data_IF_779222932748
#
_entry.id   IF_779222932748
#
_cell.length_a   1.000
_cell.length_b   1.000
_cell.length_c   1.000
_cell.angle_alpha   90.00
_cell.angle_beta   90.00
_cell.angle_gamma   90.00
#
_symmetry.space_group_name_H-M   'P 1'
#
loop_
_entity.id
_entity.type
_entity.pdbx_description
1 polymer ?
#
# COMPACT_ATOMS: atom_id res chain seq x y z
N UNK A 1 -0.24 16.97 -3.22
CA UNK A 1 -0.66 17.79 -1.86
C UNK A 1 0.33 18.63 -1.34
N UNK A 2 1.32 18.14 -0.88
CA UNK A 2 2.16 19.60 0.42
C UNK A 2 2.69 20.09 -0.95
N UNK A 3 3.24 19.66 -1.62
CA UNK A 3 4.11 20.77 -2.65
C UNK A 3 3.55 21.64 -3.54
N UNK A 4 2.15 21.31 -3.92
CA UNK A 4 1.48 22.28 -5.11
C UNK A 4 0.65 23.29 -4.16
N UNK A 5 -0.41 24.09 -5.16
CA UNK A 5 -1.18 25.25 -4.43
C UNK A 5 -2.70 24.86 -4.11
N UNK A 6 -1.87 24.20 -2.89
CA UNK A 6 -3.73 23.36 -2.64
C UNK A 6 -3.55 23.71 -1.16
N UNK A 7 -4.45 23.77 -0.62
CA UNK A 7 -5.02 24.30 1.11
C UNK A 7 -4.01 23.35 1.85
N UNK A 8 -3.72 22.10 1.63
CA UNK A 8 -2.73 21.53 2.57
C UNK A 8 -1.29 21.58 2.68
N UNK A 9 -1.34 22.64 2.16
CA UNK A 9 0.44 23.16 1.92
C UNK A 9 0.90 23.89 2.64
N UNK A 10 -0.18 24.67 3.38
CA UNK A 10 -0.10 25.34 4.60
C UNK A 10 -0.99 24.85 5.89
N UNK A 11 -1.12 23.62 5.78
CA UNK A 11 -1.93 23.40 7.22
C UNK A 11 -1.19 22.27 7.53
N UNK A 12 -1.11 22.47 9.40
CA UNK A 12 -0.79 21.55 9.89
C UNK A 12 -1.20 19.77 10.14
N UNK A 13 -2.25 19.92 10.00
CA UNK A 13 -2.81 18.75 9.64
C UNK A 13 -3.35 18.53 8.50
N UNK A 14 -3.21 16.83 8.10
CA UNK A 14 -4.49 17.02 6.99
C UNK A 14 -4.84 15.64 7.31
N UNK A 15 -6.05 15.43 6.74
CA UNK A 15 -6.97 14.48 7.10
C UNK A 15 -6.85 13.52 5.86
N UNK A 16 -6.44 11.97 6.08
CA UNK A 16 -6.55 10.99 5.32
C UNK A 16 -7.98 10.52 5.41
N UNK A 17 -9.21 10.55 4.71
CA UNK A 17 -10.43 10.34 4.41
C UNK A 17 -10.18 8.50 3.78
N UNK A 18 -11.40 7.69 4.46
CA UNK A 18 -11.63 6.01 4.03
C UNK A 18 -10.42 5.47 3.74
N UNK A 19 -9.72 5.31 4.88
CA UNK A 19 -8.79 4.78 4.76
C UNK A 19 -8.37 3.87 6.65
N UNK A 20 -8.72 3.52 6.69
CA UNK A 20 -8.47 2.55 8.45
C UNK A 20 -6.97 2.53 8.79
N UNK A 21 -7.40 3.16 9.93
CA UNK A 21 -5.84 3.59 10.90
C UNK A 21 -4.79 2.60 11.23
N UNK A 22 -5.46 1.27 11.05
CA UNK A 22 -4.41 0.09 11.44
C UNK A 22 -3.61 -0.14 10.26
N UNK A 23 -4.50 0.09 8.93
CA UNK A 23 -3.65 -0.52 7.40
C UNK A 23 -2.77 0.57 7.46
N UNK A 24 -3.32 2.18 7.79
CA UNK A 24 -2.18 2.80 7.28
C UNK A 24 -0.89 2.48 8.52
N UNK A 25 -0.96 2.09 9.56
CA UNK A 25 0.31 2.44 10.41
C UNK A 25 0.82 1.05 10.02
N UNK A 26 0.39 0.35 9.29
CA UNK A 26 0.82 -1.11 8.27
C UNK A 26 1.93 -0.94 7.26
N UNK A 27 1.29 0.46 6.68
CA UNK A 27 2.18 1.05 5.47
C UNK A 27 3.14 2.07 6.26
N UNK A 28 3.18 2.11 7.06
CA UNK A 28 4.43 3.20 7.60
C UNK A 28 5.40 2.46 8.35
N UNK A 29 5.09 1.45 8.94
CA UNK A 29 6.17 0.53 9.41
C UNK A 29 6.79 -0.32 7.96
N UNK A 30 5.82 -0.21 7.29
CA UNK A 30 6.97 -1.41 6.01
C UNK A 30 8.39 0.24 5.43
N UNK A 31 7.59 1.46 5.08
CA UNK A 31 8.52 2.40 5.11
C UNK A 31 9.39 2.82 5.59
N UNK A 32 9.21 2.96 6.75
CA UNK A 32 10.28 3.45 7.68
C UNK A 32 10.83 2.58 8.31
N UNK A 33 10.34 1.53 8.85
CA UNK A 33 11.16 0.57 9.70
C UNK A 33 11.75 -0.36 9.41
N UNK A 34 11.64 -1.21 7.92
CA UNK A 34 11.80 -1.76 6.85
C UNK A 34 11.93 -3.01 7.19
N UNK A 35 11.92 -3.61 8.70
CA UNK A 35 11.75 -4.86 9.31
C UNK A 35 10.41 -5.49 9.32
N UNK A 36 9.25 -4.70 9.01
CA UNK A 36 8.00 -5.37 8.75
C UNK A 36 8.06 -5.97 6.95
N UNK A 37 7.93 -7.41 7.40
CA UNK A 37 7.50 -8.09 6.56
C UNK A 37 5.82 -8.05 5.97
N UNK A 38 5.92 -8.10 4.53
CA UNK A 38 4.53 -8.17 3.99
C UNK A 38 3.76 -9.77 4.31
N UNK A 39 2.83 -9.56 4.97
CA UNK A 39 1.95 -11.04 4.85
C UNK A 39 1.15 -11.41 4.17
N UNK A 40 0.45 -12.40 4.11
CA UNK A 40 -0.75 -12.50 3.02
C UNK A 40 -1.86 -11.93 3.36
N UNK A 41 -1.95 -11.76 5.45
CA UNK A 41 -3.19 -10.92 5.66
C UNK A 41 -3.10 -9.33 5.34
N UNK A 42 -1.78 -8.72 4.93
CA UNK A 42 -1.62 -7.21 5.15
C UNK A 42 -1.10 -6.90 3.44
N UNK A 43 -0.84 -7.82 2.87
CA UNK A 43 -0.48 -7.68 1.09
C UNK A 43 -1.70 -7.14 0.34
N UNK A 44 -2.51 -7.19 0.87
CA UNK A 44 -3.70 -6.65 0.06
C UNK A 44 -4.12 -5.23 0.49
N UNK A 45 -4.09 -4.87 1.93
CA UNK A 45 -4.63 -3.41 2.11
C UNK A 45 -3.26 -2.64 1.95
N UNK A 46 -1.82 -3.06 1.80
CA UNK A 46 -0.94 -2.51 1.56
C UNK A 46 -0.99 -2.03 0.06
N UNK A 47 -1.69 -3.10 -1.06
CA UNK A 47 -1.78 -3.16 -2.56
C UNK A 47 -2.15 -1.44 -2.50
N UNK A 48 -3.67 -1.74 -2.17
CA UNK A 48 -4.76 -1.08 -2.15
C UNK A 48 -4.19 0.51 -1.36
N UNK A 49 -2.87 0.65 -0.35
CA UNK A 49 -2.73 1.90 -0.28
C UNK A 49 -1.71 2.30 -1.23
N UNK A 50 -0.54 1.48 -1.58
CA UNK A 50 -0.02 1.82 -2.08
C UNK A 50 0.06 2.24 -3.75
N UNK A 51 -1.17 1.70 -4.54
CA UNK A 51 -1.62 2.72 -5.21
C UNK A 51 -2.46 3.79 -4.72
N UNK A 52 -3.25 3.89 -4.02
CA UNK A 52 -3.91 5.16 -3.42
C UNK A 52 -2.55 6.21 -3.66
N UNK A 53 -1.35 5.87 -3.01
CA UNK A 53 -0.17 7.27 -2.56
C UNK A 53 0.66 6.96 -3.89
N UNK A 54 0.70 6.27 -4.79
CA UNK A 54 1.07 6.12 -5.75
C UNK A 54 2.73 5.52 -5.63
N UNK A 55 2.71 4.47 -4.59
CA UNK A 55 3.88 4.55 -4.02
C UNK A 55 4.58 3.08 -4.71
N UNK A 56 5.34 3.15 -6.01
CA UNK A 56 5.92 2.38 -6.52
C UNK A 56 7.00 1.19 -5.77
N UNK A 57 7.59 1.97 -5.18
CA UNK A 57 8.99 0.87 -4.11
C UNK A 57 7.62 0.28 -3.18
N UNK A 58 6.67 0.12 -2.51
CA UNK A 58 6.02 -0.69 -2.09
C UNK A 58 4.96 -1.57 -3.18
N UNK A 59 4.94 -1.29 -3.80
CA UNK A 59 3.98 -1.63 -4.71
C UNK A 59 4.49 -2.81 -5.21
N UNK A 60 6.24 -2.81 -5.51
CA UNK A 60 7.33 -4.21 -5.59
C UNK A 60 7.75 -5.05 -4.84
N UNK A 61 7.67 -4.05 -3.63
CA UNK A 61 7.42 -5.32 -2.14
C UNK A 61 6.31 -6.25 -2.57
N UNK A 62 5.23 -5.80 -2.35
CA UNK A 62 3.84 -6.46 -2.18
C UNK A 62 3.92 -7.31 -3.48
N UNK A 63 4.21 -6.94 -4.77
CA UNK A 63 4.30 -7.94 -5.54
C UNK A 63 4.96 -9.09 -5.77
N UNK A 64 6.12 -8.69 -4.85
CA UNK A 64 7.37 -9.83 -4.78
C UNK A 64 6.87 -11.00 -3.89
N UNK A 65 5.99 -10.49 -2.62
CA UNK A 65 5.46 -11.03 -1.85
C UNK A 65 4.15 -11.71 -2.46
N UNK A 66 3.51 -10.90 -2.96
CA UNK A 66 2.27 -11.85 -3.86
C UNK A 66 3.22 -12.97 -4.86
N UNK A 67 3.73 -13.30 -5.62
CA UNK A 67 4.15 -14.05 -6.53
C UNK A 67 4.64 -15.10 -5.97
N UNK A 68 5.42 -15.13 -4.22
CA UNK A 68 6.14 -15.77 -3.46
C UNK A 68 5.03 -16.52 -2.64
N UNK A 69 3.65 -15.76 -2.43
CA UNK A 69 3.37 -16.39 -1.43
C UNK A 69 2.46 -17.97 -1.92
N UNK A 70 2.41 -18.94 -1.09
CA UNK A 70 1.39 -19.88 -1.16
C UNK A 70 -0.02 -19.52 -0.52
N UNK A 71 -0.67 -18.61 -0.15
CA UNK A 71 -1.60 -18.59 0.27
C UNK A 71 -2.59 -17.84 -0.95
N UNK A 72 -2.31 -17.97 -1.73
CA UNK A 72 -3.06 -17.26 -3.08
C UNK A 72 -3.12 -18.30 -4.08
N UNK A 73 -4.04 -19.29 -4.68
CA UNK A 73 -4.08 -19.29 -5.54
C UNK A 73 -4.05 -18.69 -6.81
N UNK A 74 -3.57 -19.28 -8.34
CA UNK A 74 -2.89 -18.64 -9.44
C UNK A 74 -4.62 -17.32 -9.67
N UNK A 75 -5.44 -18.24 -9.62
CA UNK A 75 -6.56 -17.39 -10.28
C UNK A 75 -7.43 -15.63 -9.15
N UNK A 76 -7.16 -15.84 -8.08
CA UNK A 76 -6.93 -15.29 -7.05
C UNK A 76 -5.52 -14.02 -7.54
N UNK A 77 -3.89 -14.32 -7.76
CA UNK A 77 -3.38 -13.55 -8.26
C UNK A 77 -3.16 -12.94 -9.12
N UNK A 78 -4.18 -13.35 -10.13
CA UNK A 78 -4.63 -12.83 -11.73
C UNK A 78 -5.40 -11.67 -11.41
N UNK A 79 -6.41 -12.67 -10.83
CA UNK A 79 -7.61 -10.85 -10.15
C UNK A 79 -6.98 -9.80 -9.68
N UNK A 80 -5.58 -9.72 -8.88
CA UNK A 80 -5.05 -9.16 -8.23
C UNK A 80 -4.73 -7.99 -8.45
N UNK A 81 -3.63 -8.98 -9.92
CA UNK A 81 -2.86 -8.18 -10.93
C UNK A 81 -3.49 -7.26 -12.07
N UNK A 82 -4.29 -7.95 -12.11
CA UNK A 82 -5.30 -7.03 -12.88
C UNK A 82 -5.75 -5.80 -12.52
N UNK A 83 -6.52 -5.79 -11.08
CA UNK A 83 -7.18 -4.89 -10.53
C UNK A 83 -6.19 -3.44 -10.41
N UNK A 84 -5.22 -3.84 -10.07
CA UNK A 84 -3.83 -2.80 -9.87
C UNK A 84 -2.90 -2.55 -10.26
N UNK A 85 -3.12 -3.21 -12.18
CA UNK A 85 -2.26 -3.12 -13.07
C UNK A 85 -1.00 -3.59 -13.00
N UNK A 86 -0.89 -4.45 -11.94
CA UNK A 86 0.50 -5.48 -11.73
C UNK A 86 1.35 -6.03 -13.12
#
# INVERSE_FOLDING_TARGET
MFFGNFEEKDNEEVEIKDVVYEEFVDLLNVIYVRSMEITDRTVLHILKLADRFQMEGVMELAKKHLTQSKGFNAAKKLLIANQYRL
#
